data_IF_705100416038
#
_entry.id   IF_705100416038
#
_cell.length_a   1.000
_cell.length_b   1.000
_cell.length_c   1.000
_cell.angle_alpha   90.00
_cell.angle_beta   90.00
_cell.angle_gamma   90.00
#
_symmetry.space_group_name_H-M   'P 1'
#
loop_
_entity.id
_entity.type
_entity.pdbx_description
1 polymer ?
#
# COMPACT_ATOMS: atom_id res chain seq x y z
N UNK A 1 10.89 11.10 6.09
CA UNK A 1 10.18 11.57 7.23
C UNK A 1 10.60 12.09 8.49
N UNK A 2 11.01 11.17 9.88
CA UNK A 2 11.53 11.55 10.61
C UNK A 2 12.94 12.28 10.44
N UNK A 3 13.67 12.46 9.71
CA UNK A 3 14.49 13.20 9.93
C UNK A 3 14.49 14.90 9.63
N UNK A 4 13.38 14.86 8.73
CA UNK A 4 12.87 16.44 8.40
C UNK A 4 11.73 16.53 9.72
N UNK A 5 11.22 16.24 9.96
CA UNK A 5 10.52 16.55 11.62
C UNK A 5 11.29 16.79 13.20
N UNK A 6 12.40 16.59 12.82
CA UNK A 6 13.72 16.93 13.66
C UNK A 6 13.97 15.82 14.15
N UNK A 7 13.65 14.41 14.28
CA UNK A 7 14.11 13.46 14.80
C UNK A 7 15.17 12.63 14.41
N UNK A 8 15.73 12.04 15.55
CA UNK A 8 16.85 11.00 15.58
C UNK A 8 17.26 9.94 14.64
N UNK A 9 17.94 9.33 15.12
CA UNK A 9 18.20 7.82 14.60
C UNK A 9 17.06 6.78 15.34
N UNK A 10 17.19 7.30 16.63
CA UNK A 10 16.85 6.54 17.66
C UNK A 10 15.05 6.43 17.43
N UNK A 11 14.54 7.83 17.02
CA UNK A 11 13.39 7.86 16.70
C UNK A 11 12.60 7.29 15.58
N UNK A 12 13.67 7.44 14.71
CA UNK A 12 13.39 6.65 12.83
C UNK A 12 12.95 5.18 13.48
N UNK A 13 14.46 4.80 14.49
CA UNK A 13 14.28 3.13 14.39
C UNK A 13 12.80 2.84 15.13
N UNK A 14 12.21 3.57 16.50
CA UNK A 14 11.13 3.61 16.87
C UNK A 14 10.05 3.26 16.28
N UNK A 15 9.66 4.83 15.09
CA UNK A 15 8.49 4.81 14.34
C UNK A 15 8.61 3.05 13.28
N UNK A 16 9.84 2.93 12.90
CA UNK A 16 10.08 1.52 12.19
C UNK A 16 9.28 0.98 13.08
N UNK A 17 9.62 0.54 14.29
CA UNK A 17 8.93 -1.06 14.40
C UNK A 17 7.35 -0.54 14.98
N UNK A 18 7.42 0.78 15.53
CA UNK A 18 5.75 0.75 15.60
C UNK A 18 4.68 0.22 14.18
N UNK A 19 5.32 0.89 12.92
CA UNK A 19 4.98 0.94 11.88
C UNK A 19 4.91 -0.63 11.36
N UNK A 20 5.59 -1.48 11.61
CA UNK A 20 6.05 -2.66 11.45
C UNK A 20 4.86 -3.83 12.55
N UNK A 21 4.88 -3.60 13.73
CA UNK A 21 3.78 -3.85 14.91
C UNK A 21 2.37 -3.63 14.49
N UNK A 22 2.25 -2.43 13.75
CA UNK A 22 0.95 -2.25 13.66
C UNK A 22 0.22 -2.94 12.28
N UNK A 23 1.16 -3.11 11.08
CA UNK A 23 0.85 -3.66 9.91
C UNK A 23 0.54 -5.31 9.89
N UNK A 24 2.03 -5.74 11.23
CA UNK A 24 1.10 -7.23 11.66
C UNK A 24 -0.39 -7.05 12.48
N UNK A 25 -0.23 -6.23 13.58
CA UNK A 25 -1.58 -6.51 13.86
C UNK A 25 -3.21 -6.10 12.92
N UNK A 26 -2.81 -5.15 11.72
CA UNK A 26 -3.60 -4.97 10.87
C UNK A 26 -3.86 -6.12 10.00
N UNK A 27 -2.72 -6.64 9.27
CA UNK A 27 -2.54 -8.31 8.67
C UNK A 27 -3.75 -8.67 9.61
N UNK A 28 -3.45 -9.29 10.48
CA UNK A 28 -4.29 -10.21 11.44
C UNK A 28 -5.91 -9.82 11.34
N UNK A 29 -5.89 -8.75 11.39
CA UNK A 29 -7.43 -8.36 12.03
C UNK A 29 -8.03 -8.66 10.61
N UNK A 30 -7.19 -8.23 9.67
CA UNK A 30 -7.58 -8.45 7.75
C UNK A 30 -7.80 -9.72 7.63
N UNK A 31 -6.90 -10.57 7.92
CA UNK A 31 -7.27 -11.67 6.98
C UNK A 31 -7.97 -12.39 8.04
N UNK A 32 -8.20 -12.08 9.39
CA UNK A 32 -9.51 -13.06 10.37
C UNK A 32 -10.73 -12.80 10.03
N UNK A 33 -11.05 -11.71 10.01
CA UNK A 33 -12.28 -10.92 10.00
C UNK A 33 -12.21 -9.97 8.80
N UNK A 34 -11.51 -8.96 8.27
CA UNK A 34 -11.57 -8.16 7.53
C UNK A 34 -12.07 -8.76 6.16
N UNK A 35 -10.91 -8.82 5.02
CA UNK A 35 -10.89 -9.14 3.55
C UNK A 35 -11.27 -10.57 3.64
N UNK A 36 -10.36 -11.73 4.66
CA UNK A 36 -10.11 -13.09 4.74
C UNK A 36 -9.22 -13.22 3.35
N UNK A 37 -8.55 -12.07 2.73
CA UNK A 37 -7.69 -12.73 1.50
C UNK A 37 -6.55 -12.46 2.26
N UNK A 38 -5.03 -13.36 1.27
CA UNK A 38 -4.05 -13.48 1.69
C UNK A 38 -3.54 -12.37 1.60
N UNK A 39 -3.62 -10.79 2.11
CA UNK A 39 -3.49 -9.66 1.73
C UNK A 39 -2.93 -9.18 2.81
N UNK A 40 -1.54 -8.48 2.97
CA UNK A 40 -0.53 -7.51 4.25
C UNK A 40 -0.82 -6.60 4.22
N UNK A 41 -1.76 -6.24 5.27
CA UNK A 41 -1.76 -4.50 5.34
C UNK A 41 -0.41 -3.64 5.75
N UNK A 42 -0.03 -3.06 4.84
CA UNK A 42 1.18 -2.24 4.44
C UNK A 42 0.96 -0.33 4.77
N UNK A 43 2.21 0.19 5.08
CA UNK A 43 1.99 1.96 5.10
C UNK A 43 1.44 2.67 3.86
N UNK A 44 0.50 3.00 3.85
CA UNK A 44 0.19 3.85 2.38
C UNK A 44 0.76 5.18 2.15
N UNK A 45 1.38 5.46 0.95
CA UNK A 45 1.83 6.60 0.38
C UNK A 45 1.16 7.84 0.28
N UNK A 46 -0.40 7.45 0.08
CA UNK A 46 -1.22 8.84 0.46
C UNK A 46 -1.14 9.79 0.92
N UNK A 47 -0.85 8.89 2.68
CA UNK A 47 -0.47 9.99 3.55
C UNK A 47 0.92 11.08 3.52
N UNK A 48 2.16 10.76 2.67
CA UNK A 48 3.08 11.58 2.04
C UNK A 48 2.76 12.94 2.53
N UNK A 49 1.82 13.55 1.19
CA UNK A 49 1.65 14.62 0.94
C UNK A 49 1.08 15.30 2.41
N UNK A 50 -0.07 15.06 2.80
CA UNK A 50 -0.23 15.49 4.17
C UNK A 50 0.49 15.80 5.30
N UNK A 51 1.47 14.51 5.60
CA UNK A 51 2.68 14.73 6.12
C UNK A 51 3.36 15.41 6.28
N UNK A 52 3.92 16.19 4.80
CA UNK A 52 4.66 16.94 4.18
C UNK A 52 4.09 18.76 4.23
N UNK A 53 2.73 18.62 4.55
CA UNK A 53 1.99 19.83 4.97
C UNK A 53 2.10 19.83 6.36
N UNK A 54 2.28 18.86 7.44
CA UNK A 54 2.20 19.23 8.98
C UNK A 54 3.61 19.75 9.15
N UNK A 55 4.27 18.94 8.38
CA UNK A 55 6.28 19.02 8.14
C UNK A 55 6.38 20.39 7.88
N UNK A 56 5.94 20.84 7.04
CA UNK A 56 6.07 22.34 6.34
C UNK A 56 5.56 23.39 7.73
N UNK A 57 4.54 22.90 8.02
CA UNK A 57 3.48 23.96 8.96
C UNK A 57 4.67 24.54 10.05
N UNK A 58 4.85 23.32 10.47
CA UNK A 58 6.17 23.40 11.99
C UNK A 58 7.04 23.77 11.51
N UNK A 59 7.95 24.02 9.94
CA UNK A 59 9.20 24.50 9.80
C UNK A 59 9.47 26.17 9.86
N UNK A 60 8.29 26.89 10.23
CA UNK A 60 8.70 28.00 10.84
C UNK A 60 7.81 28.46 11.65
N UNK A 61 7.84 27.37 12.54
CA UNK A 61 7.70 27.80 14.25
C UNK A 61 9.03 27.74 14.68
N UNK A 62 9.15 28.70 15.92
CA UNK A 62 10.10 28.56 16.67
C UNK A 62 10.16 27.37 17.85
N UNK A 63 11.07 26.82 17.54
CA UNK A 63 11.36 25.44 18.53
C UNK A 63 12.42 26.31 19.37
N UNK A 64 12.48 25.50 20.83
CA UNK A 64 13.70 24.90 21.57
C UNK A 64 14.89 24.16 21.24
N UNK A 65 14.29 23.06 20.71
CA UNK A 65 14.90 22.25 20.63
C UNK A 65 14.55 21.49 18.98
N UNK A 66 15.22 20.63 18.14
CA UNK A 66 14.98 19.96 17.00
C UNK A 66 14.27 18.98 17.52
N UNK A 67 14.40 18.10 18.19
CA UNK A 67 13.41 17.08 18.55
C UNK A 67 12.13 17.58 19.77
N UNK A 68 12.17 18.65 19.80
CA UNK A 68 10.60 19.55 20.72
C UNK A 68 9.60 19.23 19.56
N UNK A 69 10.33 19.86 18.12
CA UNK A 69 9.73 20.32 16.89
C UNK A 69 9.25 18.44 16.32
N UNK A 70 10.07 17.68 16.27
CA UNK A 70 9.70 16.28 16.18
C UNK A 70 8.55 15.50 16.45
N UNK A 71 8.79 15.97 18.40
CA UNK A 71 7.60 15.68 19.26
C UNK A 71 6.08 15.97 19.19
N UNK A 72 6.44 17.92 18.38
CA UNK A 72 5.26 18.67 18.20
C UNK A 72 4.44 17.72 17.40
N UNK A 73 5.28 17.58 16.03
CA UNK A 73 4.68 16.95 14.55
C UNK A 73 4.11 15.38 14.93
N UNK A 74 4.63 15.13 15.81
CA UNK A 74 4.20 13.83 15.30
C UNK A 74 3.05 13.27 15.95
N UNK A 75 2.56 14.02 17.29
CA UNK A 75 1.78 14.39 18.22
C UNK A 75 0.43 14.77 17.18
N UNK A 76 0.50 15.48 16.44
CA UNK A 76 -0.38 15.89 15.50
C UNK A 76 -0.19 15.35 14.01
N UNK A 77 0.34 14.72 14.07
CA UNK A 77 -0.48 13.38 12.52
C UNK A 77 -0.45 12.31 13.81
N UNK A 78 -0.44 11.83 14.93
CA UNK A 78 -1.28 10.70 15.54
C UNK A 78 -2.89 11.24 16.01
N UNK A 79 -2.93 12.63 16.22
CA UNK A 79 -4.10 13.37 16.27
C UNK A 79 -4.99 13.51 15.12
N UNK A 80 -4.43 13.39 13.96
CA UNK A 80 -5.05 13.94 12.56
C UNK A 80 -5.06 12.64 12.09
N UNK A 81 -4.73 11.66 12.55
CA UNK A 81 -4.80 10.03 12.26
C UNK A 81 -5.81 9.49 13.04
N UNK A 82 -6.29 9.29 14.37
CA UNK A 82 -7.23 9.02 15.19
C UNK A 82 -8.69 9.55 14.43
N UNK A 83 -8.36 11.11 14.00
CA UNK A 83 -9.43 11.60 13.68
C UNK A 83 -10.26 11.30 11.77
N UNK A 84 -9.07 11.14 11.14
CA UNK A 84 -9.46 10.40 9.99
C UNK A 84 -10.00 9.34 9.66
N UNK A 85 -9.58 8.70 10.94
CA UNK A 85 -9.56 6.48 10.89
C UNK A 85 -11.26 6.94 11.44
N UNK A 86 -12.08 7.50 11.68
CA UNK A 86 -13.38 7.44 11.74
C UNK A 86 -14.36 7.61 10.78
N UNK A 87 -13.25 8.48 9.75
CA UNK A 87 -14.22 8.59 8.01
C UNK A 87 -14.04 7.11 7.25
N UNK A 88 -13.44 6.54 7.82
CA UNK A 88 -13.19 5.10 6.97
C UNK A 88 -13.80 4.05 7.88
N UNK A 89 -13.81 4.10 9.44
CA UNK A 89 -14.82 3.11 10.15
C UNK A 89 -16.29 3.63 9.68
N UNK A 90 -16.35 4.76 9.88
CA UNK A 90 -18.30 5.65 8.88
C UNK A 90 -18.74 4.92 7.89
N UNK A 91 -17.45 5.56 6.77
CA UNK A 91 -17.99 4.88 5.54
C UNK A 91 -17.66 3.22 5.34
N UNK A 92 -16.87 2.54 6.20
CA UNK A 92 -16.85 0.75 6.01
C UNK A 92 -18.23 0.17 6.81
N UNK A 93 -18.31 0.64 8.05
CA UNK A 93 -19.50 0.40 8.69
C UNK A 93 -21.04 0.54 8.34
N UNK A 94 -21.15 1.36 7.75
CA UNK A 94 -22.31 2.88 7.15
C UNK A 94 -22.75 1.93 5.80
N UNK A 95 -21.70 1.14 5.34
CA UNK A 95 -22.34 0.31 4.23
C UNK A 95 -22.56 1.31 2.62
N UNK A 96 -22.10 2.18 3.00
CA UNK A 96 -21.18 3.27 1.82
C UNK A 96 -20.40 2.70 0.69
N UNK A 97 -19.51 2.42 1.28
CA UNK A 97 -18.26 1.80 0.68
C UNK A 97 -18.90 0.31 -0.23
N UNK A 98 -19.79 -0.20 0.28
CA UNK A 98 -20.06 -1.08 -0.03
C UNK A 98 -21.21 -0.88 -1.52
N UNK A 99 -21.69 -0.17 -1.11
CA UNK A 99 -22.54 0.76 -1.94
C UNK A 99 -22.04 1.38 -3.54
N UNK A 100 -20.92 1.89 -3.31
CA UNK A 100 -20.17 2.68 -4.04
C UNK A 100 -19.43 1.23 -5.19
N UNK A 101 -18.74 0.59 -4.43
CA UNK A 101 -18.02 -0.73 -4.48
C UNK A 101 -19.39 -1.61 -5.90
N UNK A 102 -20.48 -1.18 -5.80
CA UNK A 102 -21.36 -2.05 -6.58
C UNK A 102 -21.46 -1.31 -8.30
N UNK A 103 -21.05 0.26 -8.48
CA UNK A 103 -21.13 0.76 -9.39
C UNK A 103 -20.01 0.43 -10.15
N UNK A 104 -19.08 -0.45 -9.54
CA UNK A 104 -17.62 -1.04 -10.37
C UNK A 104 -17.87 -2.33 -11.09
N UNK A 105 -18.37 -1.80 -12.49
CA UNK A 105 -18.08 -2.99 -13.34
C UNK A 105 -16.92 -3.51 -13.80
N UNK A 106 -16.93 -5.13 -14.31
CA UNK A 106 -15.26 -5.49 -14.81
C UNK A 106 -14.54 -4.45 -15.62
N UNK A 107 -15.17 -3.76 -16.17
CA UNK A 107 -14.57 -2.66 -17.41
C UNK A 107 -13.47 -1.57 -16.72
N UNK A 108 -14.36 -1.12 -15.72
CA UNK A 108 -13.64 -0.20 -15.04
C UNK A 108 -12.64 -0.49 -13.54
N UNK A 109 -12.99 -2.10 -13.10
CA UNK A 109 -12.31 -2.84 -12.68
C UNK A 109 -10.37 -2.99 -13.39
N UNK A 110 -10.54 -2.95 -14.84
CA UNK A 110 -9.33 -2.82 -15.42
C UNK A 110 -8.55 -1.74 -15.38
N UNK A 111 -8.71 -0.71 -15.30
CA UNK A 111 -7.58 0.57 -15.44
C UNK A 111 -7.40 0.91 -13.51
N UNK A 112 -8.98 0.13 -12.89
CA UNK A 112 -8.50 0.77 -11.28
C UNK A 112 -7.67 -0.26 -10.98
N UNK A 113 -7.25 -1.37 -11.83
CA UNK A 113 -6.17 -2.80 -10.66
C UNK A 113 -4.87 -2.46 -11.63
N UNK A 114 -5.14 -2.07 -12.84
CA UNK A 114 -4.06 -1.72 -13.35
C UNK A 114 -3.32 -0.57 -12.75
N UNK A 115 -3.54 0.68 -12.43
CA UNK A 115 -3.07 1.59 -12.03
C UNK A 115 -2.70 1.46 -10.63
N UNK A 116 -3.48 0.83 -9.85
CA UNK A 116 -2.65 0.50 -8.17
C UNK A 116 -1.42 0.03 -8.73
N UNK A 117 -1.56 -0.92 -9.51
CA UNK A 117 0.19 -1.45 -10.15
C UNK A 117 1.07 0.02 -10.73
N UNK A 118 0.95 0.04 -11.53
CA UNK A 118 1.51 1.15 -12.38
C UNK A 118 1.89 2.41 -11.98
N UNK A 119 0.53 2.54 -11.18
CA UNK A 119 0.76 4.28 -10.61
C UNK A 119 1.51 4.00 -9.44
N UNK A 120 2.69 2.93 -9.00
CA UNK A 120 3.35 3.28 -8.06
C UNK A 120 4.80 2.62 -9.02
N UNK A 121 4.78 3.31 -10.11
CA UNK A 121 6.10 3.35 -10.91
C UNK A 121 7.63 3.98 -10.52
N UNK A 122 6.82 5.21 -9.96
CA UNK A 122 7.83 6.40 -9.53
C UNK A 122 9.20 5.16 -8.04
N UNK A 123 8.35 4.10 -7.82
CA UNK A 123 8.66 3.12 -6.41
C UNK A 123 10.14 2.04 -7.71
N UNK A 124 9.66 1.63 -8.30
CA UNK A 124 9.98 0.78 -9.29
C UNK A 124 11.44 1.35 -9.39
N UNK A 125 11.67 1.46 -10.84
CA UNK A 125 13.11 1.98 -11.84
C UNK A 125 13.66 3.47 -11.26
N UNK A 126 13.19 4.81 -10.93
CA UNK A 126 13.61 5.41 -10.24
C UNK A 126 14.34 5.57 -9.08
N UNK A 127 13.86 4.87 -8.31
CA UNK A 127 14.55 4.62 -6.66
C UNK A 127 15.36 3.65 -7.31
N UNK A 128 15.38 2.44 -8.29
CA UNK A 128 16.42 1.34 -8.45
C UNK A 128 17.50 2.42 -8.80
N UNK A 129 17.43 3.21 -9.87
CA UNK A 129 18.20 3.87 -10.55
C UNK A 129 19.32 4.83 -9.93
N UNK A 130 18.88 5.05 -8.33
CA UNK A 130 19.57 5.81 -7.30
C UNK A 130 21.17 5.31 -6.97
N UNK A 131 20.63 3.64 -7.17
CA UNK A 131 22.35 2.52 -7.34
C UNK A 131 21.88 2.33 -8.18
N UNK A 132 22.20 2.27 -9.56
CA UNK A 132 22.41 0.89 -10.76
C UNK A 132 22.98 -0.29 -10.35
N UNK A 133 24.13 -0.01 -9.81
CA UNK A 133 25.19 -1.13 -10.07
C UNK A 133 24.62 -2.11 -8.82
N UNK A 134 23.85 -1.77 -7.96
CA UNK A 134 23.19 -2.54 -6.80
C UNK A 134 21.53 -3.75 -7.53
N UNK A 135 20.91 -2.19 -8.07
CA UNK A 135 19.28 -2.17 -7.99
C UNK A 135 19.30 -3.13 -9.65
N UNK A 136 20.53 -2.55 -10.43
CA UNK A 136 20.05 -3.63 -11.52
C UNK A 136 20.86 -5.21 -12.27
N UNK A 137 21.57 -5.64 -10.99
CA UNK A 137 21.79 -7.02 -11.06
C UNK A 137 21.17 -7.64 -10.83
N UNK A 138 19.92 -6.86 -9.20
CA UNK A 138 18.69 -7.56 -8.68
C UNK A 138 17.45 -7.49 -9.95
N UNK A 139 17.67 -6.90 -9.93
CA UNK A 139 16.18 -6.85 -11.79
C UNK A 139 16.92 -8.59 -12.31
N UNK A 140 17.73 -8.14 -12.98
CA UNK A 140 18.57 -9.06 -14.30
C UNK A 140 18.45 -10.35 -13.55
N UNK A 141 19.10 -10.66 -12.19
CA UNK A 141 19.45 -11.93 -11.61
C UNK A 141 17.40 -12.26 -11.03
N UNK A 142 17.05 -11.67 -10.40
CA UNK A 142 15.07 -12.32 -10.31
C UNK A 142 14.39 -12.36 -11.61
N UNK A 143 15.15 -11.64 -12.69
CA UNK A 143 13.78 -12.63 -13.88
C UNK A 143 14.69 -13.52 -14.90
N UNK A 144 16.09 -13.80 -14.64
CA UNK A 144 16.71 -14.91 -15.44
C UNK A 144 16.08 -16.21 -13.84
N UNK A 145 16.31 -15.67 -12.77
CA UNK A 145 15.97 -16.51 -11.85
C UNK A 145 14.64 -17.14 -12.03
N UNK A 146 13.53 -16.44 -12.53
CA UNK A 146 12.26 -16.72 -12.64
C UNK A 146 12.04 -17.19 -14.30
N UNK A 147 12.72 -16.71 -15.28
CA UNK A 147 12.55 -17.56 -16.77
C UNK A 147 13.60 -18.86 -16.65
N UNK A 148 14.44 -19.10 -16.17
CA UNK A 148 15.66 -19.77 -16.62
C UNK A 148 15.53 -21.22 -15.62
N UNK A 149 15.35 -20.68 -14.42
CA UNK A 149 15.84 -21.91 -13.64
C UNK A 149 14.26 -22.78 -13.44
N UNK A 150 13.67 -22.74 -14.33
CA UNK A 150 12.47 -23.70 -14.63
C UNK A 150 12.58 -24.99 -15.91
N UNK A 151 13.98 -24.62 -16.22
CA UNK A 151 14.52 -25.46 -17.16
C UNK A 151 15.81 -26.60 -16.87
N UNK A 152 16.11 -26.04 -15.16
CA UNK A 152 17.31 -26.61 -14.78
C UNK A 152 17.37 -28.31 -14.37
N UNK A 153 16.39 -27.90 -13.46
CA UNK A 153 16.04 -29.93 -12.37
C UNK A 153 14.85 -29.50 -12.01
N UNK A 154 13.64 -30.85 -12.30
CA UNK A 154 12.36 -30.72 -11.74
C UNK A 154 12.12 -30.81 -10.37
N UNK A 155 13.18 -31.14 -9.27
CA UNK A 155 13.22 -31.16 -8.28
C UNK A 155 13.47 -29.81 -7.59
N UNK A 156 14.59 -28.88 -7.64
CA UNK A 156 14.83 -27.74 -7.56
C UNK A 156 13.62 -26.73 -7.88
N UNK A 157 12.96 -26.78 -8.64
CA UNK A 157 12.11 -25.85 -9.36
C UNK A 157 11.22 -25.67 -8.08
N UNK A 158 10.81 -26.68 -7.39
CA UNK A 158 9.41 -26.39 -6.23
C UNK A 158 10.13 -25.55 -5.28
N UNK A 159 11.45 -25.55 -5.57
CA UNK A 159 11.80 -24.83 -3.74
C UNK A 159 12.38 -23.82 -4.55
N UNK A 160 13.45 -23.47 -6.04
CA UNK A 160 13.51 -21.88 -6.42
C UNK A 160 12.58 -21.78 -6.84
N UNK A 161 11.36 -22.06 -7.57
CA UNK A 161 10.20 -20.60 -7.57
C UNK A 161 9.81 -20.21 -6.80
N UNK A 162 9.75 -21.00 -5.23
CA UNK A 162 9.12 -20.45 -4.19
C UNK A 162 10.18 -19.56 -3.44
N UNK A 163 11.01 -19.69 -3.30
CA UNK A 163 12.49 -18.88 -2.25
C UNK A 163 12.82 -18.21 -3.28
N UNK A 164 13.11 -18.15 -4.73
CA UNK A 164 13.78 -17.38 -5.93
C UNK A 164 14.28 -16.36 -5.24
N UNK A 165 12.98 -15.30 -4.52
CA UNK A 165 13.05 -14.30 -4.30
C UNK A 165 13.64 -14.04 -3.29
N UNK A 166 14.04 -14.76 -2.45
CA UNK A 166 14.43 -14.45 -0.96
C UNK A 166 16.72 -14.73 -1.02
N UNK A 167 16.60 -15.68 -2.33
CA UNK A 167 17.45 -15.98 -2.46
C UNK A 167 18.19 -15.12 -3.48
N UNK A 168 17.74 -13.73 -4.28
CA UNK A 168 18.12 -13.37 -4.88
C UNK A 168 18.54 -12.10 -4.25
N UNK A 169 17.57 -11.78 -2.96
CA UNK A 169 17.83 -10.64 -1.88
C UNK A 169 19.22 -10.63 -1.33
N UNK A 170 19.57 -12.33 -0.75
CA UNK A 170 20.71 -12.52 0.40
C UNK A 170 22.03 -12.85 -0.79
N UNK A 171 21.60 -13.21 -1.77
CA UNK A 171 22.92 -13.13 -2.96
C UNK A 171 23.32 -11.46 -3.40
N UNK A 172 22.73 -10.76 -3.87
CA UNK A 172 22.74 -9.34 -4.41
C UNK A 172 23.23 -8.66 -2.48
N UNK A 173 22.33 -8.39 -1.36
CA UNK A 173 22.95 -8.03 -0.14
C UNK A 173 24.39 -8.39 0.02
N UNK A 174 24.64 -9.77 0.37
CA UNK A 174 26.14 -10.12 0.37
C UNK A 174 27.05 -9.44 -1.15
N UNK A 175 26.62 -9.31 -2.20
CA UNK A 175 27.50 -8.61 -3.14
C UNK A 175 27.56 -7.10 -2.98
N UNK A 176 26.23 -6.35 -2.31
CA UNK A 176 26.56 -4.88 -1.60
C UNK A 176 27.16 -4.91 -0.32
N UNK A 177 27.25 -5.75 0.08
CA UNK A 177 28.13 -6.05 1.47
C UNK A 177 29.67 -5.75 1.06
N UNK A 178 30.03 -6.50 0.09
CA UNK A 178 31.60 -6.96 -0.70
C UNK A 178 32.03 -5.27 -0.78
N UNK A 179 31.11 -4.57 -1.88
CA UNK A 179 31.20 -3.51 -2.35
C UNK A 179 31.33 -2.58 -1.35
N UNK A 180 30.85 -2.68 -0.12
CA UNK A 180 30.83 -1.65 0.83
C UNK A 180 32.01 -1.50 1.29
N UNK A 181 32.21 -3.04 2.24
CA UNK A 181 34.07 -3.61 2.21
C UNK A 181 34.87 -3.04 1.55
N UNK A 182 34.92 -3.23 0.29
CA UNK A 182 36.04 -3.01 -0.67
C UNK A 182 36.56 -1.53 -1.07
N UNK A 183 35.45 -0.43 -0.04
CA UNK A 183 35.82 0.96 -0.51
C UNK A 183 35.00 1.33 -1.34
N UNK A 184 34.65 0.62 -2.39
CA UNK A 184 33.98 1.47 -3.87
C UNK A 184 33.26 2.21 -3.75
N UNK A 185 32.71 2.62 -2.69
CA UNK A 185 31.73 3.76 -2.31
C UNK A 185 32.37 4.79 -1.22
N UNK A 186 33.45 5.24 -1.37
CA UNK A 186 34.03 6.04 -0.61
C UNK A 186 34.14 7.06 -0.64
N UNK A 187 34.52 7.14 -2.40
CA UNK A 187 34.83 8.42 -3.01
C UNK A 187 33.52 8.86 -4.03
N UNK A 188 32.57 8.50 -3.72
CA UNK A 188 31.15 8.74 -4.46
C UNK A 188 30.62 9.90 -4.31
N UNK A 189 29.71 10.46 -4.53
CA UNK A 189 28.34 10.98 -4.13
C UNK A 189 27.82 11.38 -3.07
N UNK A 190 27.54 11.98 -1.93
CA UNK A 190 26.35 11.52 -0.76
C UNK A 190 25.11 11.04 -1.41
N UNK A 191 24.53 11.46 -1.96
CA UNK A 191 23.58 10.73 -2.30
C UNK A 191 23.47 9.23 -3.40
N UNK A 192 24.71 9.02 -3.68
CA UNK A 192 24.89 7.73 -3.94
C UNK A 192 25.74 6.43 -3.13
N UNK A 193 26.02 7.21 -2.07
CA UNK A 193 26.15 6.55 -0.23
C UNK A 193 25.48 6.42 0.16
N UNK A 194 24.50 7.24 0.31
CA UNK A 194 22.70 7.11 0.07
C UNK A 194 22.22 5.96 -0.10
N UNK A 195 22.41 5.64 -1.00
CA UNK A 195 21.42 4.46 -1.11
C UNK A 195 22.11 3.07 -1.68
N UNK A 196 23.35 3.37 -1.52
CA UNK A 196 24.63 1.95 -2.26
C UNK A 196 24.80 1.46 -0.87
N UNK A 197 25.45 2.06 0.29
CA UNK A 197 25.69 1.21 1.06
C UNK A 197 25.32 0.74 2.06
N UNK A 198 25.18 -0.52 2.38
CA UNK A 198 24.74 -1.27 3.27
C UNK A 198 24.81 -1.08 4.72
N UNK A 199 25.97 -0.27 5.39
CA UNK A 199 26.63 -0.10 6.49
C UNK A 199 25.99 1.40 7.14
N UNK A 200 25.00 1.67 7.00
CA UNK A 200 24.40 3.50 6.46
C UNK A 200 23.64 3.21 7.77
N UNK A 201 23.72 2.80 9.01
CA UNK A 201 22.79 2.97 9.97
C UNK A 201 22.86 2.48 10.95
N UNK A 202 24.06 3.70 11.74
CA UNK A 202 23.60 3.43 13.36
C UNK A 202 22.14 3.27 14.21
N UNK A 203 21.17 2.85 13.11
CA UNK A 203 20.47 2.35 13.18
C UNK A 203 20.51 1.01 14.16
N UNK A 204 21.20 -0.05 13.94
CA UNK A 204 22.26 -1.45 14.46
C UNK A 204 22.75 -0.90 16.06
N UNK A 205 23.38 0.14 15.68
CA UNK A 205 24.16 0.69 17.39
C UNK A 205 22.65 1.07 18.12
N UNK A 206 22.03 1.96 17.61
CA UNK A 206 20.95 2.93 18.30
C UNK A 206 19.40 2.09 18.62
N UNK A 207 19.49 1.27 17.29
CA UNK A 207 17.89 0.13 18.18
C UNK A 207 18.34 -0.35 19.55
N UNK A 208 17.13 -0.19 20.10
CA UNK A 208 17.45 -1.41 21.55
C UNK A 208 16.69 -3.18 21.39
N UNK A 209 17.17 -3.97 22.04
CA UNK A 209 17.51 -5.46 21.95
C UNK A 209 15.73 -5.63 22.29
N UNK A 210 15.16 -5.14 23.00
CA UNK A 210 13.69 -5.42 23.30
C UNK A 210 13.19 -3.95 23.36
N UNK A 211 12.25 -3.67 22.66
CA UNK A 211 11.61 -2.89 22.79
C UNK A 211 10.24 -2.35 22.11
N UNK A 212 9.04 -2.77 23.27
CA UNK A 212 7.52 -3.26 22.90
C UNK A 212 6.79 -1.76 22.28
N UNK A 213 6.20 -1.54 21.45
CA UNK A 213 5.76 -0.63 21.39
C UNK A 213 4.23 -0.31 21.99
N UNK A 214 3.97 0.70 22.44
CA UNK A 214 2.62 0.96 23.40
C UNK A 214 1.72 2.25 22.82
N UNK A 215 0.93 2.05 23.31
CA UNK A 215 -0.61 3.46 23.13
C UNK A 215 0.40 4.96 23.51
N UNK A 216 0.06 5.84 22.96
CA UNK A 216 0.91 7.27 23.15
C UNK A 216 2.22 7.28 23.74
N UNK A 217 3.33 6.51 22.73
CA UNK A 217 4.21 6.64 23.46
C UNK A 217 5.47 8.49 23.06
N UNK A 218 4.13 8.90 22.04
CA UNK A 218 4.80 10.25 21.77
C UNK A 218 4.48 11.34 22.45
N UNK A 219 3.66 10.73 24.02
CA UNK A 219 2.40 12.06 24.48
C UNK A 219 0.80 12.25 23.98
N UNK A 220 0.58 12.69 24.23
CA UNK A 220 -1.23 13.12 23.99
C UNK A 220 -1.04 13.86 22.66
N UNK A 221 -2.14 13.03 22.24
CA UNK A 221 -2.49 13.78 20.70
C UNK A 221 -2.94 14.83 20.31
N UNK A 222 -2.54 15.64 19.37
CA UNK A 222 -2.52 16.93 18.89
C UNK A 222 -3.48 17.17 17.99
N UNK A 223 -4.60 17.78 18.35
CA UNK A 223 -5.79 17.83 17.24
C UNK A 223 -5.89 19.12 16.49
N UNK A 224 -5.50 19.17 15.03
CA UNK A 224 -5.67 20.68 14.28
C UNK A 224 -6.09 20.05 13.31
N UNK A 225 -7.27 21.20 13.08
CA UNK A 225 -8.55 20.88 12.27
C UNK A 225 -8.09 20.97 10.78
N UNK A 226 -7.42 21.72 10.09
CA UNK A 226 -6.36 22.08 9.25
C UNK A 226 -5.64 20.62 8.64
N UNK A 227 -4.91 20.15 9.50
CA UNK A 227 -4.14 18.67 9.22
C UNK A 227 -4.73 17.79 9.22
N UNK A 228 -6.06 17.71 10.07
CA UNK A 228 -7.02 16.34 10.00
C UNK A 228 -7.54 16.42 8.33
N UNK A 229 -7.89 16.97 7.82
CA UNK A 229 -8.91 17.08 6.44
C UNK A 229 -7.81 16.82 5.07
N UNK A 230 -6.63 16.88 5.47
CA UNK A 230 -5.46 16.39 4.45
C UNK A 230 -5.74 14.77 5.03
N UNK A 231 -5.30 14.34 6.15
CA UNK A 231 -5.56 12.98 6.58
C UNK A 231 -7.00 12.34 6.24
N UNK A 232 -7.97 13.12 6.20
CA UNK A 232 -9.11 12.66 5.59
C UNK A 232 -9.23 12.30 4.36
N UNK A 233 -8.42 12.81 3.17
CA UNK A 233 -8.20 12.43 1.98
C UNK A 233 -7.11 11.88 1.60
N UNK A 234 -6.14 11.38 2.49
CA UNK A 234 -5.58 10.18 2.33
C UNK A 234 -6.25 8.80 2.71
N UNK A 235 -6.93 9.16 3.92
CA UNK A 235 -7.96 7.77 4.24
C UNK A 235 -8.35 7.39 3.23
N UNK A 236 -9.39 8.07 2.43
CA UNK A 236 -10.32 7.86 1.32
C UNK A 236 -9.41 7.37 0.00
N UNK A 237 -8.10 7.81 -0.23
CA UNK A 237 -7.19 7.49 -1.06
C UNK A 237 -6.95 5.97 -1.03
N UNK A 238 -6.67 5.77 0.30
CA UNK A 238 -6.13 4.56 0.70
C UNK A 238 -7.13 3.33 0.91
N UNK A 239 -8.56 4.00 1.22
CA UNK A 239 -9.72 2.75 0.88
C UNK A 239 -9.55 2.79 -0.48
N UNK A 240 -9.28 3.53 -1.57
CA UNK A 240 -9.17 3.35 -2.96
C UNK A 240 -8.11 1.88 -3.59
N UNK A 241 -7.09 2.65 -3.30
CA UNK A 241 -6.04 1.71 -2.92
C UNK A 241 -6.29 -0.25 -2.66
N UNK A 242 -6.88 -0.33 -1.60
CA UNK A 242 -7.17 -0.84 -0.93
C UNK A 242 -8.12 -1.64 -1.90
N UNK A 243 -9.20 -1.45 -2.38
CA UNK A 243 -10.55 -2.07 -2.63
C UNK A 243 -9.59 -2.44 -3.93
N UNK A 244 -9.12 -1.31 -4.95
CA UNK A 244 -8.09 -2.24 -5.98
C UNK A 244 -7.39 -3.59 -5.67
N UNK A 245 -6.70 -3.41 -4.34
CA UNK A 245 -5.76 -4.79 -4.19
C UNK A 245 -6.18 -5.74 -3.40
N UNK A 246 -7.76 -5.58 -3.17
CA UNK A 246 -8.75 -6.50 -2.90
C UNK A 246 -9.13 -7.58 -4.02
N UNK A 247 -9.13 -6.88 -5.21
CA UNK A 247 -9.43 -7.53 -6.42
C UNK A 247 -8.70 -7.69 -7.17
N UNK A 248 -7.49 -7.51 -7.14
CA UNK A 248 -5.88 -8.23 -7.07
C UNK A 248 -5.59 -9.54 -6.55
N UNK A 249 -5.55 -9.37 -5.35
CA UNK A 249 -5.58 -10.26 -4.67
C UNK A 249 -6.75 -11.90 -4.49
N UNK A 250 -7.67 -11.32 -4.90
CA UNK A 250 -8.69 -12.41 -4.79
C UNK A 250 -8.68 -12.90 -6.53
N UNK A 251 -8.33 -12.26 -7.26
CA UNK A 251 -7.91 -12.40 -9.00
C UNK A 251 -6.58 -14.00 -8.53
N UNK A 252 -5.50 -13.13 -8.39
CA UNK A 252 -4.04 -14.18 -8.06
C UNK A 252 -4.27 -15.29 -7.30
N UNK A 253 -5.22 -15.28 -6.09
CA UNK A 253 -5.12 -16.56 -5.38
C UNK A 253 -6.43 -17.22 -6.03
N UNK A 254 -7.21 -17.12 -6.83
CA UNK A 254 -8.07 -18.22 -7.33
C UNK A 254 -9.53 -17.88 -6.72
N UNK A 255 -9.78 -16.95 -5.48
CA UNK A 255 -10.76 -16.38 -4.76
C UNK A 255 -11.96 -16.07 -5.92
N UNK A 256 -13.08 -15.95 -5.46
CA UNK A 256 -14.15 -15.35 -6.22
C UNK A 256 -14.10 -13.87 -6.14
N UNK A 257 -14.29 -12.35 -7.19
CA UNK A 257 -14.26 -11.30 -6.88
C UNK A 257 -15.45 -10.90 -4.94
N UNK A 258 -14.45 -10.18 -4.73
CA UNK A 258 -14.92 -10.04 -3.54
C UNK A 258 -16.46 -8.74 -3.29
N UNK A 259 -17.47 -9.60 -2.63
CA UNK A 259 -18.48 -8.96 -2.36
C UNK A 259 -18.58 -7.52 -1.73
N UNK A 260 -19.39 -6.40 -2.05
CA UNK A 260 -20.12 -5.19 -1.31
C UNK A 260 -19.62 -5.52 0.02
N UNK A 261 -20.32 -6.34 0.90
CA UNK A 261 -20.36 -6.64 2.51
C UNK A 261 -18.98 -6.82 2.82
N UNK A 262 -18.42 -7.69 2.15
CA UNK A 262 -16.52 -7.63 2.52
C UNK A 262 -15.85 -6.62 2.69
N UNK A 263 -16.12 -6.01 1.27
CA UNK A 263 -15.09 -4.78 1.23
C UNK A 263 -15.48 -3.79 2.15
N UNK A 264 -17.27 -3.61 2.53
CA UNK A 264 -17.20 -2.41 3.54
C UNK A 264 -17.05 -2.67 4.31
N UNK A 265 -16.45 -4.05 5.32
CA UNK A 265 -16.13 -4.33 6.56
C UNK A 265 -14.68 -4.08 6.22
N UNK A 266 -13.79 -4.25 5.57
CA UNK A 266 -12.77 -4.58 5.24
C UNK A 266 -12.16 -3.05 5.30
N UNK A 267 -13.11 -2.00 4.84
CA UNK A 267 -12.45 -0.55 4.91
C UNK A 267 -13.05 -0.23 6.26
N UNK A 268 -14.00 -0.97 7.26
CA UNK A 268 -14.48 -0.55 7.95
C UNK A 268 -13.19 -0.95 9.52
N UNK A 269 -12.59 -2.02 8.94
CA UNK A 269 -11.80 -2.57 9.73
C UNK A 269 -10.25 -2.14 9.64
N UNK A 270 -9.95 -1.46 8.28
CA UNK A 270 -8.47 -0.70 8.32
C UNK A 270 -9.06 0.67 8.53
N UNK A 271 -10.04 1.17 8.44
CA UNK A 271 -10.16 2.71 9.59
C UNK A 271 -10.05 2.02 10.95
N UNK A 272 -10.53 0.90 11.83
CA UNK A 272 -9.83 0.57 13.19
C UNK A 272 -8.87 0.17 13.12
N UNK A 273 -7.58 -0.40 12.25
CA UNK A 273 -6.72 -0.50 12.09
C UNK A 273 -5.67 1.33 12.03
N UNK A 274 -6.25 2.09 11.63
CA UNK A 274 -5.86 3.48 11.73
C UNK A 274 -5.83 4.06 13.09
N UNK A 275 -7.16 3.99 13.65
CA UNK A 275 -7.48 4.15 14.66
C UNK A 275 -5.84 3.80 16.07
N UNK A 276 -6.17 2.27 15.79
CA UNK A 276 -4.67 1.63 16.98
C UNK A 276 -3.38 2.43 16.23
N UNK A 277 -3.37 2.86 14.74
CA UNK A 277 -1.83 3.32 14.10
C UNK A 277 -1.93 4.74 14.79
N UNK A 278 -3.16 5.39 15.22
CA UNK A 278 -2.89 6.23 15.37
C UNK A 278 -2.78 6.87 16.82
N UNK A 279 -3.19 5.98 17.82
CA UNK A 279 -2.85 5.76 19.00
C UNK A 279 -1.61 5.51 19.26
N UNK A 280 -0.97 4.20 18.57
CA UNK A 280 0.12 3.90 19.19
C UNK A 280 1.51 5.00 18.32
N UNK A 281 1.07 6.18 17.49
CA UNK A 281 2.38 6.44 17.28
C UNK A 281 2.36 5.87 15.99
N UNK A 282 1.98 5.48 14.82
CA UNK A 282 2.38 5.55 13.16
C UNK A 282 2.69 6.70 12.72
N UNK A 283 3.41 7.15 11.83
CA UNK A 283 3.38 8.07 11.30
C UNK A 283 2.33 8.30 10.17
N UNK A 284 1.79 7.04 9.96
CA UNK A 284 1.01 7.02 8.54
C UNK A 284 -0.05 5.93 9.09
N UNK A 285 -1.57 6.03 7.63
CA UNK A 285 -2.32 5.13 7.85
C UNK A 285 -1.68 3.57 6.82
N UNK A 286 -2.71 2.65 7.12
CA UNK A 286 -2.72 1.47 6.36
C UNK A 286 -3.13 1.15 5.10
N UNK A 287 -2.50 0.34 4.29
CA UNK A 287 -3.79 -0.05 2.62
C UNK A 287 -3.07 -1.06 2.58
N UNK A 288 -3.80 -2.08 1.66
CA UNK A 288 -3.61 -3.28 1.49
C UNK A 288 -2.10 -3.19 0.33
N UNK A 289 -1.08 -3.73 0.97
CA UNK A 289 0.10 -3.61 0.45
C UNK A 289 0.26 -4.52 -1.46
N UNK A 290 -0.03 -3.58 -2.55
CA UNK A 290 0.06 -4.08 -3.80
C UNK A 290 1.65 -4.97 -4.06
N UNK A 291 2.62 -4.85 -3.29
CA UNK A 291 3.60 -5.71 -3.05
C UNK A 291 3.39 -7.12 -2.71
N UNK A 292 2.69 -7.39 -1.56
CA UNK A 292 2.42 -8.65 -1.26
C UNK A 292 1.45 -9.03 -2.58
N UNK A 293 0.84 -8.59 -3.00
CA UNK A 293 -0.05 -8.99 -3.84
C UNK A 293 0.79 -9.41 -5.31
N UNK A 294 1.65 -8.66 -5.88
CA UNK A 294 2.46 -9.09 -6.80
C UNK A 294 3.16 -10.30 -6.68
N UNK A 295 3.74 -10.24 -5.17
CA UNK A 295 4.81 -11.43 -4.36
C UNK A 295 3.69 -12.70 -4.56
N UNK A 296 2.35 -12.52 -4.08
CA UNK A 296 0.91 -13.71 -4.59
C UNK A 296 1.44 -14.14 -6.04
N UNK A 297 1.39 -13.35 -7.06
CA UNK A 297 1.32 -13.90 -8.43
C UNK A 297 2.29 -14.54 -8.70
N UNK A 298 3.75 -13.97 -7.90
CA UNK A 298 4.96 -14.66 -7.92
C UNK A 298 5.57 -16.03 -7.73
N UNK A 299 4.64 -16.06 -6.59
CA UNK A 299 5.21 -17.37 -5.67
C UNK A 299 3.55 -18.02 -5.87
N UNK A 300 2.85 -18.12 -6.04
CA UNK A 300 1.83 -19.01 -6.71
C UNK A 300 0.89 -19.54 -5.31
N UNK A 301 1.44 -18.95 -3.99
CA UNK A 301 0.76 -19.21 -2.45
C UNK A 301 -0.10 -18.20 -2.23
N UNK A 302 -1.50 -18.44 -2.72
CA UNK A 302 -2.64 -17.65 -2.33
C UNK A 302 -3.16 -18.52 -0.64
N UNK A 303 -2.24 -19.19 -0.10
CA UNK A 303 -2.82 -19.41 1.52
C UNK A 303 -3.08 -17.79 2.39
N UNK A 304 -4.11 -17.72 2.81
CA UNK A 304 -4.39 -17.22 4.36
C UNK A 304 -3.37 -17.19 5.77
N UNK A 305 -3.10 -18.84 5.63
CA UNK A 305 -2.36 -19.07 6.59
C UNK A 305 -0.97 -18.47 6.74
N UNK A 306 -0.49 -18.73 5.36
CA UNK A 306 0.63 -18.25 5.18
C UNK A 306 0.76 -16.80 5.85
N UNK A 307 0.09 -15.93 4.83
CA UNK A 307 0.57 -14.65 5.97
C UNK A 307 -0.38 -14.05 7.28
N UNK A 308 -0.65 -15.00 7.83
CA UNK A 308 -1.21 -15.28 9.13
C UNK A 308 0.08 -15.37 10.14
N UNK A 309 0.99 -16.46 9.44
CA UNK A 309 2.01 -16.41 10.01
C UNK A 309 3.42 -15.50 9.67
N UNK A 310 3.19 -14.85 8.63
CA UNK A 310 4.03 -13.84 8.46
C UNK A 310 3.66 -12.35 9.56
N UNK A 311 2.59 -12.30 9.79
CA UNK A 311 2.23 -11.38 11.32
C UNK A 311 2.68 -11.35 12.48
N UNK A 312 3.24 -13.05 12.93
CA UNK A 312 4.02 -13.70 14.01
C UNK A 312 5.11 -12.92 13.47
N UNK A 313 5.77 -13.15 12.50
CA UNK A 313 7.53 -12.72 12.63
C UNK A 313 7.23 -11.04 12.10
N UNK A 314 6.46 -10.58 11.92
CA UNK A 314 6.03 -8.72 11.82
C UNK A 314 5.97 -8.81 13.00
N UNK A 315 5.52 -9.08 14.13
CA UNK A 315 5.30 -8.19 15.47
C UNK A 315 6.47 -8.89 16.39
N UNK A 316 7.17 -9.97 16.47
CA UNK A 316 8.20 -10.35 16.54
C UNK A 316 9.68 -9.79 16.11
N UNK A 317 10.19 -9.57 14.83
CA UNK A 317 11.25 -8.28 14.66
C UNK A 317 10.53 -6.69 14.94
N UNK A 318 9.03 -6.37 15.17
CA UNK A 318 9.05 -5.35 15.81
C UNK A 318 9.28 -5.14 17.23
N UNK A 319 9.59 -6.21 18.06
CA UNK A 319 9.97 -6.27 19.65
C UNK A 319 11.33 -6.29 19.70
N UNK A 320 11.62 -7.43 18.51
CA UNK A 320 13.04 -7.45 18.72
C UNK A 320 13.97 -6.50 17.95
N UNK A 321 14.48 -5.25 18.22
CA UNK A 321 14.67 -3.98 17.38
C UNK A 321 15.96 -4.30 16.67
N UNK A 322 17.05 -5.28 17.01
CA UNK A 322 18.21 -5.79 16.25
C UNK A 322 17.92 -6.39 14.89
N UNK A 323 16.54 -7.13 14.60
CA UNK A 323 16.37 -7.85 13.38
C UNK A 323 15.68 -6.69 12.60
N UNK A 324 14.94 -5.54 13.36
CA UNK A 324 14.15 -4.75 12.61
C UNK A 324 15.38 -3.73 12.07
N UNK A 325 16.42 -3.61 12.29
CA UNK A 325 17.50 -2.93 11.99
C UNK A 325 18.25 -3.62 11.04
N UNK A 326 18.79 -4.78 11.20
CA UNK A 326 19.15 -5.49 9.94
C UNK A 326 18.36 -5.62 8.66
N UNK A 327 17.17 -5.87 8.90
CA UNK A 327 16.33 -5.90 7.51
C UNK A 327 16.09 -4.38 7.02
N UNK A 328 16.13 -3.45 7.95
CA UNK A 328 16.39 -1.87 7.79
C UNK A 328 17.65 -1.19 6.93
N UNK A 329 18.61 -2.27 7.13
CA UNK A 329 20.02 -2.44 6.32
C UNK A 329 20.05 -2.29 4.90
N UNK A 330 19.21 -3.10 4.26
CA UNK A 330 19.56 -3.23 3.22
C UNK A 330 18.77 -2.34 1.96
N UNK A 331 19.55 -2.23 1.34
CA UNK A 331 19.73 -0.90 0.32
C UNK A 331 18.18 -0.57 -0.34
N UNK A 332 17.25 0.41 -0.71
CA UNK A 332 16.22 0.84 -0.98
C UNK A 332 16.20 0.04 -2.72
N UNK A 333 17.25 0.39 -3.29
CA UNK A 333 17.71 -0.17 -4.59
C UNK A 333 17.34 -1.62 -4.90
N UNK A 334 17.30 -2.23 -4.06
CA UNK A 334 17.07 -4.02 -3.91
C UNK A 334 15.32 -4.13 -3.78
N UNK A 335 14.92 -3.51 -3.17
CA UNK A 335 13.28 -3.19 -3.19
C UNK A 335 12.79 -2.69 -4.44
N UNK A 336 13.45 -1.72 -5.02
CA UNK A 336 12.99 -0.89 -6.03
C UNK A 336 13.24 -1.98 -7.05
N UNK A 337 14.40 -2.93 -7.26
CA UNK A 337 14.64 -3.91 -8.37
C UNK A 337 13.20 -4.90 -8.27
N UNK A 338 12.71 -5.19 -7.16
CA UNK A 338 11.86 -5.92 -6.65
C UNK A 338 10.31 -5.54 -7.17
N UNK A 339 10.15 -4.45 -7.27
CA UNK A 339 8.71 -3.58 -7.05
C UNK A 339 8.28 -3.38 -9.13
N UNK A 340 9.54 -3.65 -9.49
CA UNK A 340 9.49 -3.16 -11.00
C UNK A 340 8.88 -4.59 -11.23
N UNK A 341 9.08 -5.70 -10.98
CA UNK A 341 8.45 -6.97 -11.14
C UNK A 341 6.90 -7.30 -10.93
N UNK A 342 6.83 -7.37 -9.61
CA UNK A 342 5.55 -7.16 -8.74
C UNK A 342 4.31 -6.24 -8.92
N UNK A 343 4.88 -4.95 -9.33
CA UNK A 343 3.43 -4.07 -9.56
C UNK A 343 3.18 -4.05 -11.07
N UNK A 344 4.05 -4.59 -11.95
CA UNK A 344 4.04 -5.21 -13.11
C UNK A 344 2.95 -6.18 -13.26
N UNK A 345 3.02 -7.51 -12.37
CA UNK A 345 2.14 -8.93 -12.26
C UNK A 345 0.87 -8.32 -12.21
N UNK A 346 0.84 -7.44 -10.88
CA UNK A 346 -0.49 -6.38 -10.59
C UNK A 346 -1.51 -6.02 -11.50
N UNK A 347 -0.39 -5.11 -12.42
CA UNK A 347 -1.02 -4.61 -13.44
C UNK A 347 -1.84 -5.54 -14.96
N UNK A 348 -0.73 -6.70 -15.19
CA UNK A 348 -1.50 -7.88 -15.99
C UNK A 348 -2.70 -8.24 -15.23
N UNK A 349 -2.38 -8.62 -13.82
CA UNK A 349 -4.12 -8.87 -13.27
C UNK A 349 -4.67 -8.17 -13.51
N UNK A 350 -5.31 -6.90 -13.42
CA UNK A 350 -5.81 -5.89 -13.80
C UNK A 350 -6.39 -6.17 -15.32
N UNK A 351 -5.52 -6.18 -15.91
CA UNK A 351 -5.94 -6.34 -17.70
C UNK A 351 -6.96 -7.67 -18.01
N UNK A 352 -6.25 -8.84 -17.01
CA UNK A 352 -7.10 -9.77 -17.21
C UNK A 352 -8.92 -10.12 -16.70
N UNK A 353 -9.27 -8.66 -15.90
CA UNK A 353 -10.35 -8.46 -16.09
C UNK A 353 -11.24 -7.86 -17.13
N UNK A 354 -10.99 -7.65 -18.44
CA UNK A 354 -11.17 -7.51 -19.95
C UNK A 354 -12.53 -8.75 -19.97
N UNK A 355 -11.53 -9.88 -19.72
CA UNK A 355 -11.81 -11.32 -20.34
C UNK A 355 -13.85 -11.04 -19.80
N UNK A 356 -14.46 -10.51 -18.86
CA UNK A 356 -15.47 -10.58 -18.66
C UNK A 356 -16.55 -9.72 -18.82
N UNK A 357 -15.93 -8.69 -19.79
CA UNK A 357 -16.61 -7.45 -21.12
C UNK A 357 -16.42 -8.12 -22.58
N UNK A 358 -16.87 -6.78 -22.97
CA UNK A 358 -17.37 -6.90 -24.62
C UNK A 358 -15.91 -6.16 -24.62
N UNK A 359 -15.10 -7.28 -25.92
CA UNK A 359 -13.95 -6.43 -25.80
C UNK A 359 -13.81 -5.54 -27.69
N UNK A 360 -14.61 -5.91 -28.30
CA UNK A 360 -15.27 -5.34 -29.45
C UNK A 360 -15.75 -4.00 -29.19
N UNK A 361 -16.45 -3.95 -28.29
CA UNK A 361 -17.60 -2.45 -28.06
C UNK A 361 -16.78 -1.57 -27.91
N UNK A 362 -16.60 -0.28 -28.98
CA UNK A 362 -15.91 0.75 -29.07
C UNK A 362 -15.73 1.64 -28.04
N UNK A 363 -17.23 1.56 -26.77
CA UNK A 363 -17.73 2.34 -25.80
C UNK A 363 -16.66 1.81 -24.73
N UNK A 364 -16.17 0.47 -24.60
CA UNK A 364 -15.71 -0.36 -23.58
C UNK A 364 -14.32 0.02 -24.00
N UNK A 365 -13.63 -0.09 -25.18
CA UNK A 365 -12.16 0.61 -25.78
C UNK A 365 -12.19 2.16 -25.32
N UNK A 366 -12.94 2.98 -25.45
CA UNK A 366 -12.96 4.37 -25.14
C UNK A 366 -12.83 4.17 -23.47
N UNK A 367 -14.24 3.94 -22.34
CA UNK A 367 -13.98 3.78 -21.37
C UNK A 367 -12.94 3.23 -20.89
N UNK A 368 -12.15 2.44 -20.95
CA UNK A 368 -10.77 1.94 -20.76
C UNK A 368 -9.46 2.48 -20.39
N UNK A 369 -9.34 2.98 -22.31
CA UNK A 369 -8.59 4.19 -22.71
C UNK A 369 -8.36 5.42 -22.17
N UNK A 370 -9.59 5.66 -22.21
CA UNK A 370 -9.85 7.18 -21.08
C UNK A 370 -9.12 6.95 -19.80
N UNK A 371 -9.53 6.33 -19.16
CA UNK A 371 -9.46 5.98 -17.70
C UNK A 371 -7.92 5.52 -17.39
N UNK A 372 -7.10 4.82 -18.07
CA UNK A 372 -6.37 4.47 -18.14
C UNK A 372 -4.99 5.69 -18.18
N UNK A 373 -5.43 6.32 -19.33
CA UNK A 373 -4.52 7.64 -19.65
C UNK A 373 -4.39 8.92 -18.70
N UNK A 374 -5.98 9.06 -18.28
CA UNK A 374 -6.30 10.22 -17.39
C UNK A 374 -5.63 9.97 -15.90
N UNK A 375 -5.65 8.05 -15.59
CA UNK A 375 -5.22 7.67 -14.62
C UNK A 375 -3.77 7.78 -13.83
N UNK A 376 -3.55 8.29 -15.36
CA UNK A 376 -1.87 8.43 -14.99
C UNK A 376 -1.60 9.91 -15.02
N UNK A 377 -1.71 10.44 -16.30
CA UNK A 377 -1.66 12.01 -16.23
C UNK A 377 -2.18 12.94 -15.20
N UNK A 378 -3.07 12.70 -15.08
CA UNK A 378 -3.90 13.44 -13.72
C UNK A 378 -2.66 13.65 -12.57
N UNK A 379 -2.66 12.10 -11.56
CA UNK A 379 -1.99 12.23 -10.70
C UNK A 379 -0.36 12.63 -11.15
N UNK A 380 -0.11 12.72 -12.25
CA UNK A 380 1.13 12.70 -12.53
C UNK A 380 1.57 14.41 -12.41
N UNK A 381 0.51 15.00 -13.38
CA UNK A 381 0.58 16.76 -12.93
C UNK A 381 0.31 17.00 -11.89
N UNK A 382 -0.34 16.36 -10.77
CA UNK A 382 -0.43 16.81 -9.45
C UNK A 382 0.89 16.46 -8.88
N UNK A 383 1.15 15.62 -8.94
CA UNK A 383 2.46 14.98 -8.01
C UNK A 383 4.00 15.94 -8.88
N UNK A 384 4.07 16.55 -10.07
CA UNK A 384 4.99 17.37 -10.79
C UNK A 384 5.34 18.69 -10.07
N UNK A 385 3.81 19.08 -9.91
CA UNK A 385 3.74 20.13 -8.95
C UNK A 385 3.60 20.75 -7.66
N UNK A 386 3.26 19.87 -7.20
CA UNK A 386 3.41 19.56 -5.51
C UNK A 386 5.25 19.90 -4.94
N UNK A 387 5.25 19.18 -6.06
CA UNK A 387 7.41 18.52 -5.53
C UNK A 387 8.11 20.03 -5.25
N UNK A 388 7.72 20.92 -6.02
CA UNK A 388 8.69 22.48 -6.48
C UNK A 388 8.42 23.23 -5.42
N UNK A 389 7.44 23.80 -5.30
CA UNK A 389 6.83 25.07 -3.72
C UNK A 389 6.40 24.40 -2.74
N UNK A 390 6.24 22.96 -2.48
CA UNK A 390 5.67 22.47 -1.08
C UNK A 390 3.98 23.23 -0.79
N UNK A 391 3.12 22.81 -2.14
CA UNK A 391 1.84 22.54 -2.20
C UNK A 391 1.32 22.91 -3.86
N UNK A 392 0.17 21.91 -3.97
CA UNK A 392 -0.21 21.67 -4.84
C UNK A 392 -0.92 22.46 -6.09
N UNK A 393 -1.46 21.97 -7.16
CA UNK A 393 -1.95 22.81 -7.92
C UNK A 393 -3.35 23.36 -7.08
N UNK A 394 -3.95 22.51 -6.59
CA UNK A 394 -5.25 23.37 -5.50
C UNK A 394 -4.80 24.45 -4.85
N UNK A 395 -5.25 25.92 -5.26
CA UNK A 395 -4.74 26.58 -4.26
C UNK A 395 -5.62 27.36 -4.26
N UNK A 396 -6.74 27.20 -3.08
CA UNK A 396 -7.39 28.07 -2.34
C UNK A 396 -7.13 28.48 -1.26
N UNK A 397 -7.94 29.67 -0.99
CA UNK A 397 -8.09 30.41 0.68
C UNK A 397 -8.33 29.16 1.60
N UNK A 398 -8.65 28.21 1.52
CA UNK A 398 -9.04 26.92 2.20
C UNK A 398 -8.18 25.88 2.09
N UNK A 399 -6.85 26.23 2.68
CA UNK A 399 -5.70 25.07 3.12
C UNK A 399 -6.20 23.75 3.17
N UNK A 400 -7.53 23.57 3.93
CA UNK A 400 -7.81 22.02 4.31
C UNK A 400 -8.19 21.16 3.07
N UNK A 401 -9.20 21.88 2.27
CA UNK A 401 -9.65 22.07 1.21
C UNK A 401 -8.64 21.25 -0.40
N UNK A 402 -8.03 21.92 0.14
CA UNK A 402 -6.16 22.29 -0.88
C UNK A 402 -5.58 20.68 -0.76
N UNK A 403 -5.40 20.75 0.56
CA UNK A 403 -4.27 19.03 0.94
C UNK A 403 -5.32 17.95 0.72
N UNK A 404 -6.84 18.06 0.79
CA UNK A 404 -7.84 16.92 0.54
C UNK A 404 -7.27 16.55 -1.33
N UNK A 405 -8.08 17.70 -1.81
CA UNK A 405 -8.11 17.79 -3.45
C UNK A 405 -6.78 17.11 -3.95
N UNK A 406 -5.71 17.95 -3.69
CA UNK A 406 -4.33 17.29 -3.94
C UNK A 406 -3.89 15.77 -3.58
N UNK A 407 -4.52 15.62 -2.55
CA UNK A 407 -4.19 13.99 -2.03
C UNK A 407 -4.81 12.88 -2.94
N UNK A 408 -6.52 13.21 -3.10
CA UNK A 408 -7.10 12.57 -3.83
C UNK A 408 -6.59 12.87 -5.53
N UNK A 409 -6.51 14.01 -6.06
CA UNK A 409 -5.77 13.90 -7.21
C UNK A 409 -4.59 13.27 -7.69
N UNK A 410 -3.72 13.27 -6.85
CA UNK A 410 -2.56 12.33 -6.75
C UNK A 410 -2.17 10.74 -6.56
N UNK A 411 -3.50 10.37 -6.75
CA UNK A 411 -3.74 8.79 -6.44
C UNK A 411 -4.27 8.27 -8.14
N UNK A 412 -3.61 7.73 -8.62
CA UNK A 412 -3.87 6.83 -9.64
C UNK A 412 -4.87 6.06 -9.79
N UNK A 413 -4.77 5.09 -8.62
CA UNK A 413 -6.13 4.10 -7.96
C UNK A 413 -7.47 4.45 -8.07
N UNK A 414 -7.58 6.47 -7.52
CA UNK A 414 -8.66 7.00 -6.97
C UNK A 414 -9.30 7.83 -8.34
N UNK A 415 -8.19 8.03 -9.30
CA UNK A 415 -8.34 8.50 -10.56
C UNK A 415 -9.25 7.88 -11.11
N UNK A 416 -8.48 6.32 -11.71
CA UNK A 416 -8.87 5.19 -12.42
C UNK A 416 -10.64 5.00 -12.24
N UNK A 417 -11.00 4.85 -10.78
CA UNK A 417 -11.89 4.49 -10.50
C UNK A 417 -13.55 5.96 -10.62
N UNK A 418 -12.71 7.14 -10.35
CA UNK A 418 -13.59 8.43 -10.27
C UNK A 418 -14.09 8.78 -11.99
N UNK A 419 -12.98 8.32 -12.32
CA UNK A 419 -12.94 8.76 -14.56
C UNK A 419 -13.88 7.30 -14.43
N UNK A 420 -13.36 5.78 -14.58
CA UNK A 420 -14.00 4.82 -14.83
C UNK A 420 -15.23 5.11 -14.61
N UNK A 421 -15.73 5.19 -13.62
CA UNK A 421 -17.08 5.06 -12.99
C UNK A 421 -17.67 6.26 -14.40
N UNK A 422 -17.17 7.67 -13.90
CA UNK A 422 -18.36 8.39 -14.91
C UNK A 422 -18.68 8.08 -15.95
N UNK A 423 -17.68 7.84 -16.65
CA UNK A 423 -17.88 7.16 -18.37
C UNK A 423 -18.60 6.04 -18.27
N UNK A 424 -18.14 4.83 -17.56
CA UNK A 424 -18.90 3.80 -18.09
C UNK A 424 -20.67 4.01 -17.57
N UNK A 425 -20.69 5.19 -16.53
CA UNK A 425 -22.45 5.41 -16.23
C UNK A 425 -22.83 6.27 -17.48
N UNK A 426 -22.50 7.36 -17.74
CA UNK A 426 -22.68 8.42 -18.51
C UNK A 426 -23.05 7.95 -19.79
N UNK A 427 -21.96 6.77 -20.96
CA UNK A 427 -22.28 6.10 -21.70
C UNK A 427 -23.20 5.05 -22.40
N UNK A 428 -24.20 5.53 -22.90
CA UNK A 428 -25.36 4.73 -23.21
C UNK A 428 -24.29 3.16 -23.55
N UNK A 429 -24.95 2.32 -22.94
CA UNK A 429 -24.82 0.86 -23.20
C UNK A 429 -25.60 0.43 -24.50
N UNK A 430 -25.50 0.01 -25.85
CA UNK A 430 -26.25 -0.93 -26.50
C UNK A 430 -26.52 -2.40 -25.61
N UNK A 431 -26.03 -3.01 -24.83
CA UNK A 431 -26.24 -4.13 -24.58
C UNK A 431 -25.56 -4.01 -22.77
N UNK A 432 -26.52 -4.50 -21.91
CA UNK A 432 -26.02 -4.17 -20.11
C UNK A 432 -24.43 -5.58 -20.16
N UNK A 433 -24.60 -6.63 -21.40
CA UNK A 433 -23.54 -7.59 -21.56
C UNK A 433 -22.43 -6.92 -21.83
N UNK A 434 -22.41 -5.74 -22.56
CA UNK A 434 -20.72 -5.29 -22.83
C UNK A 434 -20.49 -4.63 -21.56
N UNK A 435 -21.20 -4.72 -20.90
CA UNK A 435 -20.10 -4.09 -19.11
C UNK A 435 -19.81 -5.06 -18.78
N UNK A 436 -20.12 -6.46 -19.12
CA UNK A 436 -20.04 -7.88 -18.00
C UNK A 436 -20.55 -7.85 -17.11
N UNK A 437 -21.68 -7.07 -16.87
CA UNK A 437 -22.23 -6.93 -15.20
C UNK A 437 -23.39 -8.53 -14.83
N UNK A 438 -23.68 -9.01 -16.31
CA UNK A 438 -24.16 -10.34 -15.99
C UNK A 438 -23.42 -11.65 -15.15
N UNK A 439 -22.25 -11.15 -15.82
CA UNK A 439 -21.27 -12.26 -14.55
C UNK A 439 -20.61 -11.81 -13.52
N UNK A 440 -20.68 -10.31 -13.59
CA UNK A 440 -20.48 -9.64 -11.86
C UNK A 440 -21.53 -10.09 -10.97
N UNK A 441 -23.28 -10.12 -11.61
CA UNK A 441 -23.83 -9.79 -10.09
C UNK A 441 -23.90 -11.19 -9.46
N UNK A 442 -23.54 -12.22 -9.67
CA UNK A 442 -23.70 -13.00 -8.66
C UNK A 442 -23.10 -12.66 -7.59
N UNK A 443 -21.46 -12.46 -7.98
CA UNK A 443 -20.82 -11.82 -6.69
C UNK A 443 -20.93 -10.67 -6.22
N UNK A 444 -21.78 -9.76 -6.23
CA UNK A 444 -22.25 -8.48 -5.65
C UNK A 444 -23.07 -8.75 -4.50
N UNK A 445 -23.88 -9.93 -4.42
CA UNK A 445 -24.57 -10.64 -3.34
C UNK A 445 -24.19 -11.95 -2.92
N UNK A 446 -24.70 -11.92 -1.61
CA UNK A 446 -24.04 -12.67 -0.51
C UNK A 446 -24.85 -14.10 -0.45
N UNK A 447 -25.64 -14.44 -1.69
CA UNK A 447 -26.14 -15.61 -1.48
C UNK A 447 -26.16 -15.79 -3.21
N UNK A 448 -25.61 -15.06 -4.26
CA UNK A 448 -25.26 -15.03 -5.67
C UNK A 448 -24.58 -16.29 -5.72
N UNK A 449 -23.27 -16.66 -5.20
CA UNK A 449 -22.58 -17.80 -5.69
C UNK A 449 -21.89 -17.96 -4.39
N UNK A 450 -22.29 -19.79 -4.16
CA UNK A 450 -22.14 -20.47 -3.12
C UNK A 450 -20.48 -20.76 -2.76
N UNK A 451 -19.22 -20.28 -3.70
CA UNK A 451 -18.12 -20.36 -3.51
C UNK A 451 -17.85 -18.69 -2.38
N UNK A 452 -18.40 -17.80 -2.63
CA UNK A 452 -17.87 -16.48 -1.75
C UNK A 452 -18.33 -16.54 -0.60
N UNK A 453 -19.03 -17.54 -0.32
CA UNK A 453 -19.07 -18.38 1.60
C UNK A 453 -18.09 -19.14 1.61
N UNK A 454 -17.07 -19.55 0.94
CA UNK A 454 -16.20 -20.41 1.29
C UNK A 454 -14.90 -19.59 2.06
N UNK A 455 -14.75 -18.93 0.84
CA UNK A 455 -13.67 -17.59 0.82
C UNK A 455 -13.93 -16.55 2.26
N UNK A 456 -15.34 -15.96 2.05
CA UNK A 456 -15.40 -14.79 2.82
C UNK A 456 -16.31 -14.77 4.48
N UNK A 457 -16.92 -16.46 4.57
CA UNK A 457 -17.16 -16.83 6.05
C UNK A 457 -16.53 -15.86 6.99
N UNK A 458 -16.98 -15.49 8.46
CA UNK A 458 -16.04 -15.23 9.58
C UNK A 458 -15.60 -16.35 10.11
N UNK A 459 -14.74 -16.16 11.25
CA UNK A 459 -14.23 -17.97 11.04
C UNK A 459 -14.49 -17.93 12.39
N UNK A 460 -14.99 -19.48 13.04
CA UNK A 460 -15.59 -19.93 13.98
C UNK A 460 -17.11 -19.52 14.39
N UNK A 461 -17.84 -19.42 13.41
CA UNK A 461 -19.51 -18.89 13.60
C UNK A 461 -20.03 -17.86 14.68
N UNK A 462 -19.02 -16.85 14.16
CA UNK A 462 -19.08 -15.51 14.83
C UNK A 462 -20.51 -14.95 14.09
N UNK A 463 -20.48 -15.35 13.08
CA UNK A 463 -21.59 -15.10 12.03
C UNK A 463 -23.08 -15.02 12.93
N UNK A 464 -23.00 -16.16 13.48
CA UNK A 464 -24.24 -16.55 14.57
C UNK A 464 -24.51 -15.24 15.90
N UNK A 465 -23.84 -14.88 16.05
CA UNK A 465 -23.42 -13.39 16.76
C UNK A 465 -23.73 -12.11 16.31
N UNK A 466 -23.44 -12.09 15.52
CA UNK A 466 -23.55 -10.45 14.48
C UNK A 466 -25.02 -10.40 13.52
N UNK A 467 -25.00 -9.17 14.10
CA UNK A 467 -26.87 -8.81 13.64
C UNK A 467 -26.99 -9.03 11.88
N UNK A 468 -27.56 -9.45 11.69
CA UNK A 468 -27.56 -9.47 9.91
C UNK A 468 -27.72 -8.48 9.34
N UNK A 469 -28.11 -7.42 9.78
CA UNK A 469 -27.76 -5.96 9.41
C UNK A 469 -26.18 -5.71 9.16
N UNK A 470 -24.95 -6.18 9.78
CA UNK A 470 -23.71 -5.92 9.76
C UNK A 470 -22.77 -7.47 8.80
N UNK A 471 -24.07 -8.41 8.66
CA UNK A 471 -23.71 -9.58 7.95
C UNK A 471 -23.94 -9.29 6.43
#
# INVERSE_FOLDING_TARGET
MVPRMGGNHGDKARVIQVLLFMSGINTLLQTLIGSRLPTVMGVSFAYVLPLLSIINDYTDEAFTTEHDRFIRGIRTVQGSLIVSSFVNIILGYGRAWGELTRFLTPIVMVPVVCLVGLGLFARGFPLLGNCVEIGLPMLILLVISQQYLKRVHSRAHLILERFALLLCIGIIWAFAAILTVSGAYNNVKTATKLSCRTDRSYLMSSAPWIKIPYPFQWGTPIFRASHVFGMIGAALVSSAESTATFFAAARLSGATPPPAHVLSRSIGLQGIGMLLEGLFGSLVGTTASVENVGLLGLTHIGSRRVVQISTGFMIFFSIFGKFGAFFASIPLPIFAAIYCILLGIVASSGITFIQFANNNSMRNIYVLGVSLFLGLSIPQYFVMNTTGDGHGPVRTNAGWFNDILNTIFSSPATMAIIVGTVLDNTLEAKHVNDRGIPWWKPFQHRKGDSRTEEFYSYPLRINEYIPSRFL
#
